data_IF_705879375841
#
_entry.id   IF_705879375841
#
_cell.length_a   1.000
_cell.length_b   1.000
_cell.length_c   1.000
_cell.angle_alpha   90.00
_cell.angle_beta   90.00
_cell.angle_gamma   90.00
#
_symmetry.space_group_name_H-M   'P 1'
#
loop_
_entity.id
_entity.type
_entity.pdbx_description
1 polymer ?
#
# COMPACT_ATOMS: atom_id res chain seq x y z
N UNK A 1 -23.27 22.06 -27.37
CA UNK A 1 -22.50 21.10 -26.08
C UNK A 1 -21.47 21.54 -24.99
N UNK A 2 -22.55 21.92 -24.02
CA UNK A 2 -21.83 22.68 -22.67
C UNK A 2 -20.53 21.89 -22.15
N UNK A 3 -18.91 23.01 -22.13
CA UNK A 3 -18.02 22.48 -21.39
C UNK A 3 -17.07 21.36 -21.23
N UNK A 4 -16.23 21.01 -21.67
CA UNK A 4 -15.04 19.87 -21.90
C UNK A 4 -14.75 20.81 -20.53
N UNK A 5 -15.15 20.65 -19.30
CA UNK A 5 -14.62 20.39 -18.02
C UNK A 5 -13.34 19.70 -18.38
N UNK A 6 -11.80 19.90 -17.84
CA UNK A 6 -11.12 19.24 -17.50
C UNK A 6 -10.67 18.97 -16.35
N UNK A 7 -11.27 17.90 -16.12
CA UNK A 7 -11.20 16.85 -14.74
C UNK A 7 -9.52 17.39 -14.14
N UNK A 8 -9.27 17.66 -12.74
CA UNK A 8 -8.61 17.44 -12.49
C UNK A 8 -8.11 15.95 -11.82
N UNK A 9 -6.39 15.62 -11.89
CA UNK A 9 -6.17 14.48 -11.95
C UNK A 9 -6.63 13.44 -10.66
N UNK A 10 -6.87 14.65 -9.31
CA UNK A 10 -7.41 14.35 -8.19
C UNK A 10 -9.21 13.50 -8.50
N UNK A 11 -10.06 13.86 -9.04
CA UNK A 11 -11.16 13.61 -9.54
C UNK A 11 -11.54 12.93 -10.56
N UNK A 12 -10.36 12.45 -11.30
CA UNK A 12 -10.00 11.42 -12.42
C UNK A 12 -9.69 10.24 -11.72
N UNK A 13 -8.67 10.08 -10.87
CA UNK A 13 -8.63 8.90 -9.89
C UNK A 13 -9.63 8.64 -8.93
N UNK A 14 -10.52 9.52 -8.63
CA UNK A 14 -11.57 9.41 -7.24
C UNK A 14 -12.68 8.76 -8.57
N UNK A 15 -13.19 9.13 -9.60
CA UNK A 15 -14.16 8.76 -10.27
C UNK A 15 -13.78 7.34 -11.10
N UNK A 16 -12.61 6.79 -11.26
CA UNK A 16 -12.29 5.76 -11.84
C UNK A 16 -12.21 4.73 -10.75
N UNK A 17 -11.85 4.97 -9.49
CA UNK A 17 -11.52 3.87 -8.32
C UNK A 17 -12.93 3.78 -7.94
N UNK A 18 -14.05 4.30 -8.49
CA UNK A 18 -15.68 3.74 -8.01
C UNK A 18 -16.32 3.73 -8.76
N UNK A 19 -16.24 3.39 -10.45
CA UNK A 19 -16.22 3.06 -11.67
C UNK A 19 -15.72 1.62 -11.53
N UNK A 20 -14.38 1.39 -11.01
CA UNK A 20 -13.46 -0.02 -11.52
C UNK A 20 -14.32 -0.70 -9.67
N UNK A 21 -15.36 -0.17 -9.07
CA UNK A 21 -15.66 -0.91 -7.96
C UNK A 21 -15.06 -0.82 -6.52
N UNK A 22 -14.32 -0.36 -6.65
CA UNK A 22 -13.35 -0.08 -5.29
C UNK A 22 -13.96 0.55 -4.05
N UNK A 23 -13.61 -0.23 -2.74
CA UNK A 23 -13.76 0.13 -1.42
C UNK A 23 -13.57 1.73 -1.51
N UNK A 24 -15.10 2.64 -1.15
CA UNK A 24 -14.71 4.07 -0.87
C UNK A 24 -13.41 5.20 0.11
N UNK A 25 -13.38 4.06 1.11
CA UNK A 25 -12.20 4.38 2.03
C UNK A 25 -10.60 4.25 1.04
N UNK A 26 -10.59 2.79 0.46
CA UNK A 26 -9.42 2.85 -0.21
C UNK A 26 -9.03 3.39 -1.35
N UNK A 27 -10.24 4.06 -2.02
CA UNK A 27 -10.05 5.20 -3.37
C UNK A 27 -9.31 6.42 -2.32
N UNK A 28 -9.91 7.14 -1.18
CA UNK A 28 -9.81 8.23 -0.39
C UNK A 28 -8.29 8.09 -0.31
N UNK A 29 -7.80 7.12 0.39
CA UNK A 29 -6.45 6.44 0.97
C UNK A 29 -5.53 7.18 -0.60
N UNK A 30 -6.00 6.21 -1.66
CA UNK A 30 -4.62 5.86 -2.80
C UNK A 30 -4.64 8.36 -3.06
N UNK A 31 -5.99 8.14 -3.45
CA UNK A 31 -5.92 9.62 -3.81
C UNK A 31 -5.22 10.74 -3.18
N UNK A 32 -5.64 10.34 -1.83
CA UNK A 32 -4.75 11.96 -0.99
C UNK A 32 -2.98 11.34 -0.71
N UNK A 33 -2.87 10.06 -0.86
CA UNK A 33 -1.49 9.56 -1.30
C UNK A 33 -0.36 10.13 -2.54
N UNK A 34 -1.36 9.85 -3.74
CA UNK A 34 -1.14 10.46 -4.40
C UNK A 34 -0.98 12.15 -5.08
N UNK A 35 -1.55 12.69 -4.21
CA UNK A 35 -1.78 13.92 -3.64
C UNK A 35 -0.95 14.18 -3.24
N UNK A 36 -0.03 13.86 -2.31
CA UNK A 36 0.76 14.57 -1.23
C UNK A 36 2.37 13.89 -1.94
N UNK A 37 1.93 13.39 -2.80
CA UNK A 37 3.42 12.64 -3.79
C UNK A 37 3.23 14.03 -4.99
N UNK A 38 2.43 14.56 -5.50
CA UNK A 38 2.22 15.17 -6.58
C UNK A 38 2.51 16.80 -6.10
N UNK A 39 2.48 17.18 -4.90
CA UNK A 39 2.86 18.46 -3.82
C UNK A 39 4.07 18.53 -3.69
N UNK A 40 4.83 17.26 -4.10
CA UNK A 40 6.19 17.40 -3.56
C UNK A 40 6.28 16.74 -1.92
N UNK A 41 5.54 16.51 -0.79
CA UNK A 41 5.09 16.39 0.10
C UNK A 41 6.01 15.47 0.76
N UNK A 42 6.56 14.93 0.22
CA UNK A 42 7.95 13.58 0.41
C UNK A 42 7.82 12.33 1.27
N UNK A 43 7.64 13.74 2.90
CA UNK A 43 7.20 13.27 4.12
C UNK A 43 6.19 11.95 4.21
N UNK A 44 5.01 12.98 3.98
CA UNK A 44 3.80 12.46 4.22
C UNK A 44 3.71 10.89 3.63
N UNK A 45 4.02 11.38 2.07
CA UNK A 45 3.88 10.50 0.84
C UNK A 45 4.47 9.16 1.65
N UNK A 46 6.05 9.42 2.28
CA UNK A 46 6.41 8.23 2.91
C UNK A 46 6.10 7.61 4.19
N UNK A 47 5.37 7.92 5.08
CA UNK A 47 4.41 8.17 6.12
C UNK A 47 3.27 7.10 5.69
N UNK A 48 2.53 7.69 4.57
CA UNK A 48 1.75 7.17 4.09
C UNK A 48 2.36 5.74 3.24
N UNK A 49 2.73 5.79 2.46
CA UNK A 49 3.35 4.40 2.04
C UNK A 49 3.48 3.23 3.14
N UNK A 50 4.01 4.06 4.43
CA UNK A 50 4.34 2.77 5.11
C UNK A 50 3.36 2.31 5.84
N UNK A 51 2.17 3.10 5.75
CA UNK A 51 0.64 1.72 5.96
C UNK A 51 0.04 1.08 4.58
N UNK A 52 0.64 1.08 3.80
CA UNK A 52 0.03 0.57 2.40
C UNK A 52 -0.14 -0.82 2.73
N UNK A 53 -0.76 -1.19 2.27
CA UNK A 53 -1.34 -2.88 2.30
C UNK A 53 -1.99 -3.33 0.69
N UNK A 54 -1.90 -4.41 0.24
CA UNK A 54 -2.45 -4.37 -1.44
C UNK A 54 -3.84 -5.69 -0.53
N UNK A 55 -5.01 -5.32 -0.91
CA UNK A 55 -5.89 -6.20 -0.49
C UNK A 55 -6.53 -6.74 -1.61
N UNK A 56 -6.74 -8.10 -1.97
CA UNK A 56 -7.06 -9.25 -3.32
C UNK A 56 -7.95 -9.96 -2.91
N UNK A 57 -9.02 -9.63 -3.66
CA UNK A 57 -10.30 -10.42 -3.76
C UNK A 57 -11.49 -10.53 -5.04
N UNK A 58 -11.88 -11.25 -5.03
CA UNK A 58 -12.77 -11.60 -6.46
C UNK A 58 -11.55 -11.25 -7.71
N UNK A 59 -10.79 -11.79 -7.98
CA UNK A 59 -9.46 -11.18 -9.17
C UNK A 59 -8.92 -9.71 -9.19
N UNK A 60 -9.70 -9.14 -8.29
CA UNK A 60 -9.15 -7.17 -8.20
C UNK A 60 -8.15 -7.11 -7.02
N UNK A 61 -7.22 -6.22 -7.51
CA UNK A 61 -5.87 -5.92 -6.25
C UNK A 61 -6.06 -4.48 -5.92
N UNK A 62 -6.38 -3.98 -4.75
CA UNK A 62 -5.83 -2.34 -5.11
C UNK A 62 -5.36 -2.46 -3.75
N UNK A 63 -4.89 -0.92 -3.33
CA UNK A 63 -4.15 -0.54 -2.58
C UNK A 63 -5.08 0.52 -1.11
N UNK A 64 -4.77 -0.09 -0.02
CA UNK A 64 -5.37 0.28 0.95
C UNK A 64 -4.77 0.95 2.08
N UNK A 65 -5.08 1.96 3.04
CA UNK A 65 -4.46 1.82 4.74
C UNK A 65 -4.96 0.67 5.16
N UNK A 66 -3.58 0.06 6.40
CA UNK A 66 -3.82 -0.96 7.12
C UNK A 66 -5.01 -0.23 8.15
N UNK A 67 -4.98 0.84 8.77
CA UNK A 67 -6.33 1.00 9.55
C UNK A 67 -7.26 0.81 8.85
N UNK A 68 -8.14 0.78 7.48
CA UNK A 68 -9.26 1.09 7.04
C UNK A 68 -9.27 -0.28 6.67
N UNK A 69 -8.56 -1.28 6.93
CA UNK A 69 -8.45 -2.96 6.18
C UNK A 69 -10.01 -3.17 6.86
N UNK A 70 -10.06 -3.40 7.99
CA UNK A 70 -11.25 -4.66 8.54
C UNK A 70 -12.81 -3.46 7.78
N UNK A 71 -12.73 -2.32 7.60
CA UNK A 71 -14.03 -1.39 6.66
C UNK A 71 -13.94 -1.40 5.55
N UNK A 72 -12.34 -1.89 4.16
CA UNK A 72 -12.55 -2.21 3.42
C UNK A 72 -13.08 -3.40 3.25
N UNK A 73 -12.82 -4.72 4.36
CA UNK A 73 -12.80 -6.10 3.69
C UNK A 73 -14.41 -6.57 4.09
N UNK A 74 -15.09 -5.84 4.87
CA UNK A 74 -16.18 -6.16 5.23
C UNK A 74 -17.23 -5.64 4.13
N UNK A 75 -16.50 -4.24 3.67
CA UNK A 75 -17.64 -3.55 2.28
C UNK A 75 -17.03 -5.01 1.04
N UNK A 76 -16.18 -5.35 0.75
CA UNK A 76 -15.99 -6.43 -0.39
C UNK A 76 -17.12 -7.36 -0.08
N UNK A 77 -17.03 -8.12 0.90
CA UNK A 77 -17.52 -9.25 1.29
C UNK A 77 -19.32 -8.73 1.05
N UNK A 78 -19.50 -7.94 1.34
CA UNK A 78 -20.93 -6.72 0.94
C UNK A 78 -21.38 -7.01 -0.09
N UNK A 79 -20.61 -6.43 -0.98
CA UNK A 79 -20.62 -5.38 -2.41
C UNK A 79 -20.25 -6.83 -3.07
N UNK A 80 -19.56 -7.64 -3.04
CA UNK A 80 -19.34 -8.80 -4.20
C UNK A 80 -19.40 -10.48 -3.23
N UNK A 81 -20.92 -10.52 -2.82
CA UNK A 81 -21.46 -11.88 -2.45
C UNK A 81 -21.22 -13.12 -2.96
N UNK A 82 -20.35 -13.48 -4.02
CA UNK A 82 -20.31 -14.25 -4.61
C UNK A 82 -19.66 -15.47 -4.37
N UNK A 83 -19.94 -16.57 -4.77
CA UNK A 83 -19.75 -18.00 -4.35
C UNK A 83 -18.20 -18.30 -4.54
N UNK A 84 -17.94 -18.06 -5.95
CA UNK A 84 -16.41 -18.23 -6.49
C UNK A 84 -15.76 -17.35 -5.93
N UNK A 85 -16.24 -16.11 -5.33
CA UNK A 85 -14.80 -15.36 -4.45
C UNK A 85 -14.82 -15.89 -3.07
N UNK A 86 -15.61 -16.13 -2.56
CA UNK A 86 -15.81 -16.43 -0.99
C UNK A 86 -14.45 -18.09 -1.17
N UNK A 87 -14.86 -18.97 -2.04
CA UNK A 87 -13.89 -20.02 -2.36
C UNK A 87 -12.70 -19.43 -2.58
N UNK A 88 -12.25 -18.51 -3.85
CA UNK A 88 -10.88 -18.15 -4.29
C UNK A 88 -10.37 -17.22 -2.81
N UNK A 89 -11.42 -16.83 -1.98
CA UNK A 89 -10.67 -15.94 -0.57
C UNK A 89 -10.43 -14.94 -1.15
N UNK A 90 -9.91 -14.13 0.05
CA UNK A 90 -9.71 -12.81 0.28
C UNK A 90 -8.36 -13.15 1.04
N UNK A 91 -7.14 -11.91 0.09
CA UNK A 91 -5.74 -11.83 0.69
C UNK A 91 -5.30 -10.63 1.25
N UNK A 92 -4.24 -10.80 1.72
CA UNK A 92 -3.55 -9.20 1.74
C UNK A 92 -1.80 -9.38 1.12
N UNK A 93 -2.04 -8.88 0.61
CA UNK A 93 -0.52 -8.34 -0.03
C UNK A 93 0.51 -7.16 0.90
N UNK A 94 1.31 -7.75 2.19
CA UNK A 94 2.33 -7.16 2.74
C UNK A 94 3.78 -7.50 2.25
N UNK A 95 4.70 -6.75 2.16
CA UNK A 95 5.92 -7.02 1.60
C UNK A 95 6.65 -8.07 0.62
N UNK A 96 5.18 -8.29 -0.23
CA UNK A 96 5.47 -9.26 -1.50
C UNK A 96 5.04 -10.55 -1.12
N UNK A 97 4.55 -10.61 0.21
CA UNK A 97 3.88 -12.35 0.69
C UNK A 97 2.49 -11.76 0.47
N UNK A 98 1.84 -12.90 0.52
CA UNK A 98 0.23 -13.06 -0.33
C UNK A 98 -0.57 -14.17 1.37
N UNK A 99 -0.99 -13.01 1.81
CA UNK A 99 -1.22 -13.98 3.47
C UNK A 99 -2.82 -13.76 3.08
N UNK A 100 -3.33 -14.81 3.74
CA UNK A 100 -4.58 -15.43 3.13
C UNK A 100 -5.80 -14.64 4.69
N UNK A 101 -6.39 -13.56 4.31
CA UNK A 101 -7.53 -13.36 5.10
C UNK A 101 -8.41 -14.46 5.57
N UNK A 102 -8.68 -14.26 6.71
CA UNK A 102 -9.69 -14.64 7.35
C UNK A 102 -10.79 -14.40 7.74
N UNK A 103 -12.18 -14.93 6.40
CA UNK A 103 -13.01 -13.93 6.14
C UNK A 103 -14.61 -14.60 6.75
N UNK A 104 -14.01 -15.88 7.51
CA UNK A 104 -15.10 -16.98 7.78
C UNK A 104 -16.58 -15.62 9.36
N UNK A 105 -15.74 -15.20 10.11
CA UNK A 105 -16.47 -14.49 11.18
C UNK A 105 -15.92 -12.85 10.94
N UNK A 106 -16.66 -12.00 11.77
CA UNK A 106 -16.41 -10.56 12.00
C UNK A 106 -15.00 -10.92 12.93
N UNK A 107 -14.99 -11.71 13.96
CA UNK A 107 -14.04 -11.87 15.30
C UNK A 107 -12.74 -12.12 14.56
N UNK A 108 -12.59 -13.22 13.67
CA UNK A 108 -11.68 -13.62 12.93
C UNK A 108 -10.85 -12.64 12.38
N UNK A 109 -11.57 -11.51 11.24
CA UNK A 109 -11.12 -10.88 10.75
C UNK A 109 -10.35 -9.45 11.48
N UNK A 110 -11.34 -8.89 12.45
CA UNK A 110 -10.24 -7.89 13.69
C UNK A 110 -9.68 -8.71 14.01
N UNK A 111 -9.44 -9.60 14.75
CA UNK A 111 -7.96 -10.35 15.37
C UNK A 111 -6.91 -10.01 14.12
N UNK A 112 -7.33 -10.92 13.09
CA UNK A 112 -5.91 -10.69 11.83
C UNK A 112 -6.37 -9.22 11.81
N UNK A 113 -6.75 -8.42 11.85
CA UNK A 113 -6.03 -6.93 11.38
C UNK A 113 -5.29 -6.53 12.60
N UNK A 114 -5.56 -6.30 13.61
CA UNK A 114 -4.42 -6.79 15.04
C UNK A 114 -2.92 -7.65 14.90
N UNK A 115 -3.31 -8.10 14.11
CA UNK A 115 -2.32 -8.98 13.79
C UNK A 115 -1.17 -8.13 12.80
N UNK A 116 -1.61 -8.12 12.15
CA UNK A 116 -1.17 -7.22 11.02
C UNK A 116 -0.73 -5.75 11.53
N UNK A 117 -1.19 -4.85 11.69
CA UNK A 117 -0.88 -3.95 12.60
C UNK A 117 0.40 -4.04 13.32
N UNK A 118 0.65 -5.01 13.94
CA UNK A 118 1.62 -5.49 14.65
C UNK A 118 2.45 -5.69 13.97
N UNK A 119 2.62 -6.56 12.90
CA UNK A 119 3.36 -7.03 11.99
C UNK A 119 4.25 -5.74 10.88
N UNK A 120 3.28 -4.80 10.54
CA UNK A 120 3.56 -3.83 10.01
C UNK A 120 3.94 -2.70 10.60
N UNK A 121 4.13 -2.46 11.83
CA UNK A 121 5.25 -2.09 12.91
C UNK A 121 6.71 -2.50 12.90
N UNK A 122 6.81 -4.06 12.90
CA UNK A 122 8.02 -4.37 13.04
C UNK A 122 8.86 -4.29 11.14
N UNK A 123 8.30 -4.41 10.62
CA UNK A 123 8.78 -3.79 9.18
C UNK A 123 9.37 -2.43 9.13
N UNK A 124 8.65 -1.32 9.87
CA UNK A 124 9.49 -0.16 9.86
C UNK A 124 10.73 0.28 10.85
N UNK A 125 10.93 -1.02 11.89
CA UNK A 125 12.04 -1.24 12.58
C UNK A 125 13.34 -1.62 11.71
N UNK A 126 12.91 -2.92 10.86
CA UNK A 126 13.51 -3.22 10.07
C UNK A 126 14.43 -2.63 9.08
N UNK A 127 13.37 -1.72 8.20
CA UNK A 127 13.58 -0.96 7.34
C UNK A 127 14.72 0.82 7.78
N UNK A 128 14.36 0.59 9.17
CA UNK A 128 15.07 1.80 9.46
C UNK A 128 16.71 1.29 10.00
N UNK A 129 16.68 -0.21 10.39
CA UNK A 129 17.75 -0.95 10.78
C UNK A 129 18.18 -1.63 9.73
N UNK A 130 18.15 -1.55 8.52
CA UNK A 130 18.73 -1.71 7.51
C UNK A 130 19.50 -0.18 6.46
N UNK A 131 18.49 1.02 7.25
CA UNK A 131 19.62 2.10 6.53
C UNK A 131 20.44 2.25 7.40
N UNK A 132 20.45 2.36 8.96
CA UNK A 132 21.61 2.47 9.73
C UNK A 132 22.62 0.89 9.48
N UNK A 133 22.26 0.07 9.15
CA UNK A 133 23.96 -0.55 8.44
C UNK A 133 24.23 -0.25 7.30
N UNK A 134 23.22 0.21 6.73
CA UNK A 134 24.70 0.76 5.33
C UNK A 134 24.83 1.83 5.61
N UNK A 135 24.44 2.76 6.92
CA UNK A 135 25.28 4.17 6.81
C UNK A 135 26.59 3.42 7.95
N UNK A 136 26.79 2.71 8.61
CA UNK A 136 27.49 2.36 9.41
C UNK A 136 28.74 1.48 8.71
N UNK A 137 28.36 0.94 7.78
CA UNK A 137 29.12 0.40 6.56
C UNK A 137 30.05 1.12 5.69
N UNK A 138 29.36 2.32 4.86
CA UNK A 138 29.66 3.31 3.99
C UNK A 138 30.80 4.31 4.50
N UNK A 139 30.81 4.21 6.20
CA UNK A 139 31.85 5.01 7.26
C UNK A 139 33.44 4.46 7.29
N UNK A 140 33.25 2.78 6.66
CA UNK A 140 34.32 1.84 6.80
C UNK A 140 35.04 1.66 5.44
N UNK A 141 34.47 1.84 4.38
CA UNK A 141 34.93 1.75 2.92
C UNK A 141 35.31 2.71 2.14
N UNK A 142 35.90 4.60 2.84
CA UNK A 142 36.16 5.73 2.28
C UNK A 142 37.84 5.69 2.60
N UNK A 143 38.52 4.76 3.00
CA UNK A 143 39.40 4.77 3.16
C UNK A 143 40.30 3.54 2.24
N UNK A 144 40.20 2.93 0.97
CA UNK A 144 40.41 2.52 -0.05
C UNK A 144 39.71 2.41 -1.20
N UNK A 145 39.68 3.85 -1.85
CA UNK A 145 40.02 4.15 -3.35
C UNK A 145 40.60 4.85 -3.68
N UNK A 146 41.81 5.44 -3.42
CA UNK A 146 42.76 5.62 -4.38
C UNK A 146 43.38 4.91 -5.21
N UNK A 147 43.28 5.25 -6.46
CA UNK A 147 43.52 5.07 -7.83
C UNK A 147 42.59 3.89 -8.36
N UNK A 148 41.91 4.26 -9.15
CA UNK A 148 42.50 4.66 -10.87
C UNK A 148 41.83 5.71 -11.69
N UNK A 149 43.02 6.16 -12.49
CA UNK A 149 42.54 7.38 -13.04
C UNK A 149 42.16 6.45 -14.52
N UNK A 150 41.32 6.91 -15.07
CA UNK A 150 41.33 7.42 -16.65
C UNK A 150 41.84 6.83 -17.69
N UNK A 151 40.94 6.45 -18.25
CA UNK A 151 41.18 6.60 -20.27
C UNK A 151 39.98 6.29 -20.49
N UNK A 152 39.48 6.52 -22.07
CA UNK A 152 38.18 6.41 -22.90
C UNK A 152 38.36 5.19 -23.40
N UNK A 153 37.37 4.78 -23.67
CA UNK A 153 36.36 4.22 -24.92
C UNK A 153 34.64 3.80 -24.79
#
# INVERSE_FOLDING_TARGET
MKRSGTLSAKEADRILGTILGFPPKAVDFYVRMMEEERKGNIEEYRRMRGRKIGLIYCGCSFVTDIEDFEINALWLLDKYPYEEAKEDGMYIRLDGERIRVPTESCRQLAEFHESIRKNAVRCWYNCLFRLLFFCVHAKQSLAVVSRIQMVCA
#
